data_IF_596777692889
#
_entry.id   IF_596777692889
#
_cell.length_a   1.000
_cell.length_b   1.000
_cell.length_c   1.000
_cell.angle_alpha   90.00
_cell.angle_beta   90.00
_cell.angle_gamma   90.00
#
_symmetry.space_group_name_H-M   'P 1'
#
loop_
_entity.id
_entity.type
_entity.pdbx_description
1 polymer ?
#
# COMPACT_ATOMS: atom_id res chain seq x y z
N UNK A 1 19.99 29.62 -7.65
CA UNK A 1 18.33 29.97 -7.98
C UNK A 1 18.22 31.08 -7.75
N UNK A 2 17.52 31.81 -8.68
CA UNK A 2 17.28 33.18 -8.96
C UNK A 2 15.82 33.30 -8.89
N UNK A 3 15.30 34.31 -8.86
CA UNK A 3 14.23 35.20 -8.35
C UNK A 3 13.80 35.89 -9.62
N UNK A 4 12.67 35.74 -10.38
CA UNK A 4 12.25 36.64 -11.18
C UNK A 4 11.19 37.55 -10.96
N UNK A 5 12.40 38.66 -10.97
CA UNK A 5 11.62 40.17 -10.37
C UNK A 5 10.92 41.00 -11.41
N UNK A 6 11.43 40.92 -12.87
CA UNK A 6 10.70 41.29 -13.75
C UNK A 6 8.95 41.28 -13.59
N UNK A 7 8.03 41.96 -14.31
CA UNK A 7 6.85 42.22 -14.47
C UNK A 7 6.36 40.93 -15.61
N UNK A 8 6.89 40.27 -16.74
CA UNK A 8 6.75 38.94 -17.05
C UNK A 8 7.23 38.05 -16.05
N UNK A 9 6.36 36.88 -15.38
CA UNK A 9 6.75 35.74 -15.17
C UNK A 9 6.53 34.30 -16.01
N UNK A 10 7.78 33.60 -16.13
CA UNK A 10 7.78 33.11 -17.39
C UNK A 10 7.58 31.16 -16.23
N UNK A 11 7.03 30.67 -17.23
CA UNK A 11 7.05 29.08 -16.56
C UNK A 11 7.43 28.40 -18.07
N UNK A 12 8.25 27.08 -17.38
CA UNK A 12 8.96 26.30 -18.62
C UNK A 12 10.20 25.70 -18.61
N UNK A 13 11.06 25.84 -19.48
CA UNK A 13 12.51 25.27 -19.84
C UNK A 13 12.51 25.85 -21.17
N UNK A 14 13.81 26.93 -20.94
CA UNK A 14 14.47 27.31 -22.23
C UNK A 14 16.19 27.31 -21.80
N UNK A 15 16.42 26.27 -23.36
CA UNK A 15 17.88 25.84 -23.15
C UNK A 15 18.18 24.78 -21.56
N UNK A 16 19.51 25.35 -20.96
CA UNK A 16 19.36 24.86 -19.78
C UNK A 16 19.13 25.22 -18.52
N UNK A 17 17.58 26.70 -18.49
CA UNK A 17 17.26 27.22 -17.87
C UNK A 17 16.20 26.59 -17.34
N UNK A 18 15.42 26.78 -15.98
CA UNK A 18 13.95 26.13 -16.22
C UNK A 18 13.27 26.91 -14.78
N UNK A 19 12.42 27.87 -15.59
CA UNK A 19 11.38 28.64 -14.91
C UNK A 19 10.34 27.89 -13.97
N UNK A 20 10.31 28.11 -12.77
CA UNK A 20 8.74 27.63 -11.62
C UNK A 20 8.92 28.41 -11.04
N UNK A 21 7.52 27.99 -10.68
CA UNK A 21 6.95 28.45 -9.45
C UNK A 21 6.62 27.78 -8.62
N UNK A 22 7.04 28.77 -7.17
CA UNK A 22 7.03 27.51 -5.74
C UNK A 22 5.99 28.68 -4.87
N UNK A 23 5.25 28.46 -4.22
CA UNK A 23 4.07 29.28 -3.24
C UNK A 23 4.15 30.48 -4.35
N UNK A 24 3.68 31.40 -4.05
CA UNK A 24 4.08 32.76 -5.00
C UNK A 24 5.40 33.30 -5.47
N UNK A 25 6.33 32.60 -4.93
CA UNK A 25 7.48 32.84 -5.42
C UNK A 25 7.97 32.82 -7.23
N UNK A 26 8.23 33.35 -8.30
CA UNK A 26 8.61 32.94 -9.29
C UNK A 26 10.71 32.33 -9.63
N UNK A 27 10.35 32.00 -10.08
CA UNK A 27 12.44 31.34 -9.57
C UNK A 27 12.50 30.74 -10.92
N UNK A 28 14.24 30.88 -11.12
CA UNK A 28 15.01 30.13 -11.99
C UNK A 28 16.26 29.55 -11.57
N UNK A 29 16.29 28.03 -12.52
CA UNK A 29 17.46 27.56 -12.13
C UNK A 29 18.08 26.84 -13.24
N UNK A 30 19.50 26.82 -13.27
CA UNK A 30 19.89 25.94 -14.17
C UNK A 30 20.02 24.57 -14.18
N UNK A 31 20.25 24.04 -15.07
CA UNK A 31 19.95 22.70 -14.89
C UNK A 31 21.15 22.25 -14.34
N UNK A 32 20.82 21.82 -12.89
CA UNK A 32 22.34 21.40 -11.87
C UNK A 32 22.15 19.63 -11.99
N UNK A 33 22.90 19.21 -11.30
CA UNK A 33 23.05 17.70 -11.18
C UNK A 33 24.49 16.95 -11.72
N UNK A 34 24.61 15.92 -11.74
CA UNK A 34 25.48 14.64 -12.41
C UNK A 34 25.36 14.44 -13.86
N UNK A 35 25.82 14.34 -14.90
CA UNK A 35 25.49 14.39 -15.95
C UNK A 35 25.15 12.58 -15.98
N UNK A 36 24.26 11.77 -17.05
CA UNK A 36 24.01 10.33 -16.91
C UNK A 36 25.29 10.01 -17.26
N UNK A 37 26.17 10.17 -17.84
CA UNK A 37 27.76 9.76 -18.28
C UNK A 37 28.60 9.72 -16.48
N UNK A 38 28.63 10.67 -15.93
CA UNK A 38 29.01 10.67 -14.87
C UNK A 38 28.53 10.21 -13.74
N UNK A 39 27.60 9.62 -13.96
CA UNK A 39 26.93 9.15 -12.96
C UNK A 39 26.73 7.70 -13.00
N UNK A 40 27.14 7.28 -14.52
CA UNK A 40 27.35 5.74 -14.75
C UNK A 40 28.87 5.08 -14.06
N UNK A 41 29.88 6.25 -14.55
CA UNK A 41 31.00 5.84 -14.46
C UNK A 41 31.87 6.81 -13.23
N UNK A 42 31.55 7.68 -12.71
CA UNK A 42 31.93 8.44 -11.42
C UNK A 42 32.62 7.18 -10.48
N UNK A 43 33.66 6.85 -9.54
CA UNK A 43 34.08 6.04 -8.52
C UNK A 43 32.86 6.62 -7.62
N UNK A 44 32.87 7.91 -7.63
CA UNK A 44 32.89 8.61 -6.12
C UNK A 44 31.08 8.88 -6.00
N UNK A 45 30.25 8.32 -7.41
CA UNK A 45 28.85 8.00 -7.40
C UNK A 45 28.38 6.64 -7.54
N UNK A 46 29.38 5.85 -7.00
CA UNK A 46 28.91 4.14 -6.69
C UNK A 46 27.70 4.10 -5.66
N UNK A 47 28.13 4.85 -4.66
CA UNK A 47 26.85 5.18 -3.38
C UNK A 47 25.29 5.20 -4.21
N UNK A 48 25.45 5.68 -5.21
CA UNK A 48 24.23 7.03 -5.42
C UNK A 48 23.59 5.57 -6.51
N UNK A 49 24.36 5.19 -7.13
CA UNK A 49 24.36 4.35 -8.07
C UNK A 49 23.83 2.95 -7.08
N UNK A 50 23.94 2.09 -6.28
CA UNK A 50 23.29 1.27 -5.73
C UNK A 50 22.30 1.37 -5.13
N UNK A 51 22.24 3.03 -4.63
CA UNK A 51 20.91 3.20 -4.11
C UNK A 51 19.53 3.67 -4.89
N UNK A 52 19.96 4.29 -6.14
CA UNK A 52 19.30 4.18 -6.93
C UNK A 52 18.55 2.79 -7.67
N UNK A 53 19.16 1.88 -7.35
CA UNK A 53 19.64 0.32 -8.40
C UNK A 53 17.95 -0.05 -7.05
N UNK A 54 18.75 -0.23 -5.88
CA UNK A 54 17.34 -0.93 -5.06
C UNK A 54 16.44 0.06 -4.68
N UNK A 55 16.37 0.99 -4.86
CA UNK A 55 15.06 1.97 -4.57
C UNK A 55 14.23 1.86 -6.16
N UNK A 56 14.91 1.66 -7.23
CA UNK A 56 13.63 1.13 -8.25
C UNK A 56 13.32 -0.21 -8.70
N UNK A 57 14.45 -1.40 -7.80
CA UNK A 57 13.64 -2.49 -7.46
C UNK A 57 12.99 -2.32 -6.52
N UNK A 58 13.01 -1.30 -5.35
CA UNK A 58 11.59 -1.57 -4.19
C UNK A 58 10.29 -1.04 -5.12
N UNK A 59 10.37 0.07 -6.00
CA UNK A 59 9.43 0.83 -6.54
C UNK A 59 8.69 0.08 -7.62
N UNK A 60 9.17 -0.96 -7.92
CA UNK A 60 8.41 -1.97 -9.27
C UNK A 60 7.96 -2.87 -7.95
N UNK A 61 8.31 -3.48 -7.37
CA UNK A 61 7.77 -4.17 -6.79
C UNK A 61 6.67 -3.72 -5.50
N UNK A 62 6.36 -2.07 -5.15
CA UNK A 62 5.35 -1.60 -4.76
C UNK A 62 4.49 -1.25 -5.91
N UNK A 63 4.69 -1.26 -7.05
CA UNK A 63 4.20 -1.12 -8.04
C UNK A 63 2.89 -2.17 -8.37
N UNK A 64 3.79 -2.92 -8.29
CA UNK A 64 3.02 -4.61 -8.35
C UNK A 64 2.32 -5.05 -7.14
N UNK A 65 2.52 -4.64 -5.56
CA UNK A 65 1.39 -4.54 -4.76
C UNK A 65 0.12 -3.67 -4.82
N UNK A 66 0.25 -3.04 -5.41
CA UNK A 66 -0.43 -1.25 -5.86
C UNK A 66 -1.33 -2.01 -6.76
N UNK A 67 -1.00 -2.69 -7.67
CA UNK A 67 -2.14 -3.09 -9.02
C UNK A 67 -2.38 -3.90 -8.37
N UNK A 68 -2.21 -5.06 -7.49
CA UNK A 68 -2.59 -6.09 -6.91
C UNK A 68 -4.01 -6.11 -6.17
N UNK A 69 -3.86 -4.53 -5.40
CA UNK A 69 -4.97 -3.91 -5.20
C UNK A 69 -5.87 -3.02 -5.48
N UNK A 70 -5.60 -2.92 -6.62
CA UNK A 70 -6.74 -1.65 -7.09
C UNK A 70 -8.13 -2.29 -7.00
N UNK A 71 -8.58 -3.10 -7.34
CA UNK A 71 -10.08 -3.47 -7.29
C UNK A 71 -10.36 -2.70 -5.92
N UNK A 72 -9.43 -2.79 -4.29
CA UNK A 72 -9.98 -2.14 -3.73
C UNK A 72 -9.74 -0.98 -3.01
N UNK A 73 -8.32 -0.22 -3.35
CA UNK A 73 -8.21 0.63 -3.20
C UNK A 73 -8.87 1.92 -3.49
N UNK A 74 -9.23 2.41 -4.25
CA UNK A 74 -10.24 3.53 -4.29
C UNK A 74 -10.94 3.91 -2.80
N UNK A 75 -11.66 3.27 -2.00
CA UNK A 75 -12.38 3.43 -1.02
C UNK A 75 -11.49 3.61 0.37
N UNK A 76 -9.88 3.39 0.20
CA UNK A 76 -8.82 2.90 1.27
C UNK A 76 -7.13 4.29 0.83
N UNK A 77 -7.07 4.37 -0.09
CA UNK A 77 -5.94 5.12 0.02
C UNK A 77 -5.72 6.85 0.45
N UNK A 78 -4.39 6.92 0.67
CA UNK A 78 -4.60 8.52 1.12
C UNK A 78 -3.70 8.53 -0.28
N UNK A 79 -3.28 10.05 -0.43
CA UNK A 79 -2.19 10.83 -1.17
C UNK A 79 -0.51 10.28 -0.86
N UNK A 80 -0.68 10.01 0.22
CA UNK A 80 1.02 9.62 0.46
C UNK A 80 1.45 7.96 0.95
N UNK A 81 0.13 7.19 0.35
CA UNK A 81 0.31 6.00 0.27
C UNK A 81 1.52 5.39 -0.33
N UNK A 82 1.68 5.35 -1.88
CA UNK A 82 2.60 5.45 -2.64
C UNK A 82 3.93 5.13 -1.81
N UNK A 83 4.23 6.44 -1.35
CA UNK A 83 5.67 7.19 -0.84
C UNK A 83 6.08 5.89 0.34
N UNK A 84 4.91 5.92 1.27
CA UNK A 84 5.25 4.88 2.57
C UNK A 84 4.87 3.22 2.19
N UNK A 85 4.18 3.12 1.19
CA UNK A 85 4.89 1.43 0.47
C UNK A 85 6.01 1.61 -0.13
N UNK A 86 6.60 2.20 -1.12
CA UNK A 86 8.08 2.20 -1.08
C UNK A 86 8.90 2.31 -0.46
N UNK A 87 8.62 3.08 0.89
CA UNK A 87 9.71 3.05 1.86
C UNK A 87 9.88 1.86 2.45
N UNK A 88 8.68 1.17 2.61
CA UNK A 88 8.58 -0.30 3.49
C UNK A 88 9.16 -1.13 2.91
N UNK A 89 9.10 -1.11 1.03
CA UNK A 89 9.48 -2.12 0.91
C UNK A 89 10.84 -2.14 0.39
N UNK A 90 11.53 -1.27 0.68
CA UNK A 90 13.07 -0.94 0.34
C UNK A 90 13.63 -0.86 1.61
N UNK A 91 12.69 -1.09 2.49
CA UNK A 91 13.62 -1.40 3.88
C UNK A 91 13.24 -3.20 3.72
N UNK A 92 12.57 -3.95 3.55
CA UNK A 92 12.74 -5.39 3.08
C UNK A 92 13.39 -5.26 2.39
N UNK A 93 14.05 -4.85 0.75
CA UNK A 93 15.06 -5.41 0.03
C UNK A 93 16.14 -5.07 0.94
N UNK A 94 16.60 -3.77 1.71
CA UNK A 94 18.20 -3.79 2.51
C UNK A 94 18.29 -4.37 3.49
N UNK A 95 16.96 -5.56 3.52
CA UNK A 95 17.31 -6.45 4.97
C UNK A 95 18.06 -7.88 3.89
N UNK A 96 18.24 -7.21 2.34
CA UNK A 96 19.22 -8.74 2.24
C UNK A 96 20.16 -8.87 2.81
N UNK A 97 20.42 -9.94 3.42
CA UNK A 97 21.75 -10.70 3.74
C UNK A 97 22.94 -11.42 3.24
N UNK A 98 22.39 -11.65 2.27
CA UNK A 98 23.05 -12.28 0.86
C UNK A 98 23.83 -11.71 -0.05
N UNK A 99 22.59 -10.60 -0.62
CA UNK A 99 23.66 -9.84 -1.55
C UNK A 99 24.15 -8.73 -1.25
N UNK A 100 25.13 -7.97 -2.03
CA UNK A 100 25.53 -7.01 -2.17
C UNK A 100 24.53 -5.56 -1.96
N UNK A 101 25.21 -5.01 -1.78
CA UNK A 101 24.48 -3.49 -1.96
C UNK A 101 24.65 -3.26 -3.08
N UNK A 102 23.16 -2.62 -3.85
CA UNK A 102 23.13 -2.43 -5.07
C UNK A 102 22.41 -3.28 -6.07
N UNK A 103 22.61 -4.57 -5.22
CA UNK A 103 22.18 -5.88 -5.75
C UNK A 103 21.26 -6.72 -5.11
N UNK A 104 21.21 -6.00 -3.95
CA UNK A 104 19.80 -6.95 -2.96
C UNK A 104 18.84 -6.63 -3.60
N UNK A 105 17.79 -7.70 -3.10
CA UNK A 105 16.80 -7.93 -3.66
C UNK A 105 15.31 -8.18 -2.44
N UNK A 106 14.40 -8.66 -2.81
CA UNK A 106 13.29 -8.95 -2.14
C UNK A 106 13.64 -10.71 -1.97
N UNK A 107 13.84 -10.64 -0.57
CA UNK A 107 13.64 -12.26 0.05
C UNK A 107 12.18 -12.47 0.79
N UNK A 108 12.01 -13.66 0.62
CA UNK A 108 10.41 -14.30 1.02
C UNK A 108 10.85 -14.05 3.21
N UNK A 109 11.76 -14.34 3.37
CA UNK A 109 11.97 -14.44 4.47
C UNK A 109 11.77 -12.98 5.50
N UNK A 110 12.08 -11.95 4.50
CA UNK A 110 11.60 -10.44 4.97
C UNK A 110 10.30 -9.79 4.71
N UNK A 111 8.89 -10.93 4.31
CA UNK A 111 8.23 -10.68 3.69
C UNK A 111 7.31 -10.21 5.45
N UNK A 112 7.15 -10.46 6.10
CA UNK A 112 6.58 -10.62 7.37
C UNK A 112 6.29 -8.93 7.62
N UNK A 113 7.72 -8.01 7.56
CA UNK A 113 7.93 -7.12 7.61
C UNK A 113 6.52 -5.71 7.19
N UNK A 114 6.02 -6.54 6.18
CA UNK A 114 4.89 -5.93 6.13
C UNK A 114 3.33 -6.29 6.76
N UNK A 115 3.68 -6.98 7.37
CA UNK A 115 2.85 -6.86 8.32
C UNK A 115 2.18 -5.96 9.21
N UNK A 116 1.45 -4.88 9.24
CA UNK A 116 0.83 -3.77 9.91
C UNK A 116 0.82 -2.33 9.03
N UNK A 117 1.17 -2.52 7.44
CA UNK A 117 0.98 -1.56 6.54
C UNK A 117 0.05 -1.28 6.66
N UNK A 118 -0.82 -0.23 7.09
CA UNK A 118 -1.85 0.54 6.36
C UNK A 118 -1.70 1.37 5.07
N UNK A 119 -2.90 0.66 4.20
CA UNK A 119 -2.89 1.77 2.91
C UNK A 119 -3.51 2.81 2.88
N UNK A 120 -3.91 3.17 4.42
CA UNK A 120 -4.87 4.48 4.91
C UNK A 120 -3.56 4.83 5.87
N UNK A 121 -3.10 5.81 5.53
CA UNK A 121 -2.61 6.10 6.80
C UNK A 121 -2.85 7.16 7.68
N UNK A 122 -3.90 7.81 7.83
CA UNK A 122 -5.01 8.12 8.84
C UNK A 122 -5.87 7.27 9.66
N UNK A 123 -5.73 5.80 9.00
CA UNK A 123 -6.67 5.05 9.60
C UNK A 123 -5.88 3.70 9.14
N UNK A 124 -5.70 2.83 10.65
CA UNK A 124 -5.46 1.38 10.46
C UNK A 124 -6.42 0.59 11.00
N UNK A 125 -6.10 -0.56 10.73
CA UNK A 125 -7.19 -1.56 10.37
C UNK A 125 -7.35 -1.95 12.83
N UNK A 126 -6.78 -1.91 12.97
CA UNK A 126 -5.96 -2.42 14.49
C UNK A 126 -6.70 -0.85 15.66
N UNK A 127 -7.33 -0.11 14.30
CA UNK A 127 -7.62 1.37 15.40
C UNK A 127 -9.25 1.49 15.51
N UNK A 128 -9.68 0.68 14.26
CA UNK A 128 -10.67 0.59 13.78
C UNK A 128 -11.84 -0.70 14.52
N UNK A 129 -10.98 -1.69 14.55
CA UNK A 129 -11.48 -3.21 14.63
C UNK A 129 -10.76 -3.92 15.81
N UNK A 130 -11.50 -4.57 17.03
CA UNK A 130 -10.61 -5.28 18.73
C UNK A 130 -11.03 -6.16 18.49
N UNK A 131 -11.70 -6.82 17.56
CA UNK A 131 -12.16 -8.70 17.65
C UNK A 131 -10.94 -9.13 16.94
N UNK A 132 -10.82 -10.61 17.96
CA UNK A 132 -9.52 -11.55 17.20
C UNK A 132 -9.93 -11.86 15.60
N UNK A 133 -9.13 -11.84 14.71
CA UNK A 133 -9.26 -12.22 13.33
C UNK A 133 -8.35 -13.88 13.50
N UNK A 134 -9.49 -14.71 13.19
CA UNK A 134 -9.20 -16.33 12.79
C UNK A 134 -8.57 -15.78 10.82
N UNK A 135 -7.26 -17.02 10.99
CA UNK A 135 -7.00 -16.75 9.25
C UNK A 135 -6.16 -18.05 9.25
N UNK A 136 -5.89 -18.67 8.42
CA UNK A 136 -4.96 -19.59 7.67
C UNK A 136 -4.99 -19.58 5.98
N UNK A 137 -4.10 -20.46 5.86
CA UNK A 137 -3.77 -20.54 4.74
C UNK A 137 -3.14 -22.31 4.16
N UNK A 138 -4.36 -22.89 3.52
CA UNK A 138 -4.36 -24.38 3.13
C UNK A 138 -3.44 -24.43 1.78
N UNK A 139 -1.98 -24.88 1.73
CA UNK A 139 -1.20 -24.49 0.57
C UNK A 139 -1.42 -26.09 -0.16
N UNK A 140 -2.37 -27.29 0.37
CA UNK A 140 -2.52 -27.88 -0.55
C UNK A 140 -3.83 -27.66 -1.86
N UNK A 141 -4.90 -27.21 -1.15
CA UNK A 141 -5.44 -26.68 -1.80
C UNK A 141 -5.59 -25.35 -2.93
N UNK A 142 -4.58 -24.16 -1.97
CA UNK A 142 -4.08 -23.08 -2.58
C UNK A 142 -5.44 -22.35 -1.92
N UNK A 143 -6.15 -22.49 -1.00
CA UNK A 143 -7.20 -21.75 -0.10
C UNK A 143 -7.02 -20.75 1.25
N UNK A 144 -7.44 -19.50 1.20
CA UNK A 144 -7.26 -18.72 2.11
C UNK A 144 -8.67 -18.53 2.98
N UNK A 145 -8.55 -19.07 4.09
CA UNK A 145 -9.98 -19.07 5.02
C UNK A 145 -9.43 -17.69 5.76
N UNK A 146 -10.54 -16.77 6.16
CA UNK A 146 -10.81 -15.97 7.24
C UNK A 146 -12.05 -16.15 8.12
N UNK A 147 -11.97 -16.14 9.34
CA UNK A 147 -13.08 -15.61 10.01
C UNK A 147 -12.89 -14.27 11.09
N UNK A 148 -14.27 -13.70 10.69
CA UNK A 148 -14.25 -12.30 11.55
C UNK A 148 -15.36 -13.08 12.40
N UNK A 149 -15.41 -12.89 13.80
CA UNK A 149 -16.88 -14.18 15.06
C UNK A 149 -17.32 -13.37 14.82
N UNK A 150 -18.86 -13.53 15.36
CA UNK A 150 -20.17 -12.77 16.01
C UNK A 150 -19.74 -11.87 16.87
N UNK A 151 -19.93 -10.55 17.07
CA UNK A 151 -19.87 -9.99 18.34
C UNK A 151 -20.64 -8.87 18.13
N UNK A 152 -20.60 -8.10 19.27
CA UNK A 152 -21.52 -6.91 19.66
C UNK A 152 -20.47 -5.45 18.97
N UNK A 153 -21.22 -4.89 17.66
CA UNK A 153 -20.54 -4.14 16.77
C UNK A 153 -20.02 -3.03 17.67
N UNK A 154 -20.68 -2.29 18.54
CA UNK A 154 -20.68 -1.11 19.47
C UNK A 154 -19.23 -0.96 20.38
N UNK A 155 -19.03 -2.61 20.54
CA UNK A 155 -17.73 -3.11 21.65
C UNK A 155 -16.38 -3.25 20.87
N UNK A 156 -16.18 -3.30 20.04
CA UNK A 156 -15.56 -4.51 18.78
C UNK A 156 -14.81 -2.89 17.27
N UNK A 157 -15.87 -2.02 17.51
CA UNK A 157 -15.60 -0.96 16.40
C UNK A 157 -15.36 0.52 16.77
N UNK A 158 -14.53 1.44 16.57
CA UNK A 158 -14.39 2.17 16.55
C UNK A 158 -14.37 2.86 14.99
N UNK A 159 -15.60 3.28 15.08
CA UNK A 159 -16.52 3.85 13.95
C UNK A 159 -16.62 5.53 13.44
N UNK A 160 -16.94 6.63 12.60
CA UNK A 160 -17.98 7.68 12.74
C UNK A 160 -18.98 7.81 12.94
N UNK A 161 -19.39 8.81 13.55
CA UNK A 161 -20.09 9.27 14.48
C UNK A 161 -21.65 8.90 13.26
N UNK A 162 -21.40 9.24 12.04
CA UNK A 162 -22.08 9.25 10.55
C UNK A 162 -22.49 7.81 9.95
N UNK A 163 -21.50 7.00 10.90
CA UNK A 163 -21.58 5.62 9.75
C UNK A 163 -22.83 4.56 10.39
N UNK A 164 -23.67 4.12 9.64
CA UNK A 164 -24.51 3.38 9.91
C UNK A 164 -24.73 1.86 9.82
N UNK A 165 -23.35 1.59 8.90
CA UNK A 165 -23.03 0.66 8.28
C UNK A 165 -21.78 -0.01 7.93
N UNK A 166 -20.97 -0.97 7.66
CA UNK A 166 -19.76 -1.70 7.35
C UNK A 166 -19.72 -2.18 6.38
N UNK A 167 -18.56 -2.38 5.91
CA UNK A 167 -18.59 -3.62 4.82
C UNK A 167 -17.09 -3.99 5.11
N UNK A 168 -16.76 -5.08 5.42
CA UNK A 168 -15.21 -6.08 5.48
C UNK A 168 -14.99 -6.15 3.93
N UNK A 169 -13.70 -6.12 4.05
CA UNK A 169 -13.20 -6.68 2.47
C UNK A 169 -11.90 -7.78 2.67
N UNK A 170 -11.28 -8.55 2.13
CA UNK A 170 -10.65 -9.71 2.64
C UNK A 170 -9.68 -9.31 1.21
N UNK A 171 -8.25 -9.31 1.14
CA UNK A 171 -7.65 -10.07 -0.70
C UNK A 171 -6.34 -10.33 0.10
N UNK A 172 -6.19 -11.61 -0.96
CA UNK A 172 -5.44 -12.33 -1.05
C UNK A 172 -4.66 -11.69 -2.13
N UNK A 173 -3.12 -11.45 -2.10
CA UNK A 173 -2.12 -11.27 -2.62
C UNK A 173 -0.92 -11.47 -3.29
N UNK A 174 -0.41 -11.85 -4.26
CA UNK A 174 0.30 -13.13 -4.74
C UNK A 174 1.54 -11.94 -5.52
N UNK A 175 2.65 -11.74 -5.09
CA UNK A 175 3.84 -10.85 -6.14
C UNK A 175 4.59 -11.72 -6.55
N UNK A 176 5.22 -11.46 -8.06
CA UNK A 176 6.43 -12.06 -8.26
C UNK A 176 7.12 -10.69 -8.82
N UNK A 177 8.45 -10.63 -8.18
CA UNK A 177 9.21 -9.37 -7.83
C UNK A 177 9.94 -10.16 -9.35
N UNK A 178 10.62 -11.15 -9.95
CA UNK A 178 11.73 -11.37 -10.67
C UNK A 178 10.65 -11.54 -12.05
N UNK A 179 9.39 -12.15 -12.11
CA UNK A 179 8.96 -12.02 -13.24
C UNK A 179 7.86 -10.87 -13.60
N UNK A 180 8.45 -9.74 -12.53
CA UNK A 180 7.28 -8.69 -12.59
C UNK A 180 5.82 -8.72 -12.79
N UNK A 181 5.04 -10.19 -12.51
CA UNK A 181 3.45 -10.33 -11.76
C UNK A 181 3.24 -10.28 -11.05
N UNK A 182 1.55 -10.34 -11.10
CA UNK A 182 0.89 -9.64 -9.96
C UNK A 182 -0.28 -10.66 -10.14
N UNK A 183 -0.71 -11.40 -8.78
CA UNK A 183 -2.22 -12.43 -9.21
C UNK A 183 -2.99 -11.54 -8.14
N UNK A 184 -4.23 -11.34 -7.92
CA UNK A 184 -4.86 -11.34 -6.17
C UNK A 184 -6.30 -11.99 -6.62
N UNK A 185 -6.58 -12.02 -5.65
CA UNK A 185 -8.46 -12.25 -5.48
C UNK A 185 -8.77 -11.36 -4.21
N UNK A 186 -10.24 -11.35 -4.47
CA UNK A 186 -11.17 -10.61 -3.27
C UNK A 186 -12.13 -10.91 -2.99
N UNK A 187 -12.78 -10.73 -1.96
CA UNK A 187 -14.42 -10.72 -1.18
C UNK A 187 -14.97 -9.66 -0.13
N UNK A 188 -15.55 -9.36 -0.13
CA UNK A 188 -16.54 -8.61 0.23
C UNK A 188 -17.74 -9.04 1.12
N UNK A 189 -18.11 -8.95 2.53
CA UNK A 189 -19.33 -9.14 2.98
C UNK A 189 -20.50 -7.88 2.71
N UNK A 190 -21.50 -8.39 2.97
CA UNK A 190 -22.68 -7.46 2.62
C UNK A 190 -22.29 -6.37 3.50
N UNK A 191 -23.24 -4.83 3.16
CA UNK A 191 -23.03 -3.90 4.26
C UNK A 191 -23.61 -4.26 5.67
N UNK A 192 -23.10 -4.51 6.38
CA UNK A 192 -23.41 -5.17 7.89
C UNK A 192 -23.97 -3.77 8.89
N UNK A 193 -24.67 -3.79 9.62
CA UNK A 193 -25.00 -2.72 10.76
C UNK A 193 -24.21 -2.29 11.32
N UNK A 194 -23.94 -0.85 11.57
CA UNK A 194 -22.27 -0.33 12.59
C UNK A 194 -23.20 -0.46 14.12
N UNK A 195 -24.08 -1.03 14.05
CA UNK A 195 -24.90 -0.59 15.54
C UNK A 195 -25.49 -2.33 15.44
N UNK A 196 -25.43 -2.80 16.83
CA UNK A 196 -26.26 -4.44 17.22
C UNK A 196 -25.44 -5.78 17.29
N UNK A 197 -25.98 -6.99 16.96
CA UNK A 197 -24.81 -8.22 17.04
C UNK A 197 -24.96 -7.92 15.59
N UNK A 198 -23.30 -8.23 15.22
CA UNK A 198 -22.58 -8.54 14.00
C UNK A 198 -22.65 -10.12 13.59
N UNK A 199 -23.52 -10.64 13.01
CA UNK A 199 -23.14 -11.96 12.79
C UNK A 199 -21.40 -12.53 12.12
N UNK A 200 -21.16 -13.51 12.37
CA UNK A 200 -20.10 -14.04 11.82
C UNK A 200 -19.80 -13.89 10.88
N UNK A 201 -18.77 -13.33 10.29
CA UNK A 201 -18.49 -13.05 8.59
C UNK A 201 -17.22 -14.70 8.62
N UNK A 202 -17.63 -15.34 7.02
CA UNK A 202 -16.56 -16.29 6.19
C UNK A 202 -16.06 -15.97 5.22
N UNK A 203 -15.05 -16.03 4.93
CA UNK A 203 -14.13 -15.46 3.49
C UNK A 203 -12.93 -16.86 3.26
N UNK A 204 -13.70 -17.27 2.25
CA UNK A 204 -12.86 -18.00 1.46
C UNK A 204 -12.30 -17.96 0.24
N UNK A 205 -11.45 -17.38 -0.18
CA UNK A 205 -10.63 -17.13 -1.46
C UNK A 205 -9.99 -17.97 -1.89
N UNK A 206 -10.19 -18.62 -3.06
CA UNK A 206 -9.37 -19.30 -4.08
C UNK A 206 -7.91 -18.74 -4.66
N UNK A 207 -7.01 -18.76 -3.90
CA UNK A 207 -5.65 -18.22 -5.21
C UNK A 207 -5.31 -18.66 -6.27
N UNK A 208 -5.75 -19.93 -6.33
CA UNK A 208 -4.55 -21.11 -7.02
C UNK A 208 -3.70 -21.05 -6.74
N UNK A 209 -2.85 -20.51 -6.12
CA UNK A 209 -1.35 -20.20 -5.90
C UNK A 209 -1.13 -21.66 -4.55
N UNK A 210 0.18 -22.18 -4.90
CA UNK A 210 0.76 -23.19 -3.72
C UNK A 210 2.18 -23.47 -3.49
N UNK A 211 2.56 -22.06 -4.12
CA UNK A 211 4.46 -22.30 -4.13
C UNK A 211 4.64 -20.72 -3.82
N UNK A 212 4.46 -19.81 -4.19
CA UNK A 212 4.44 -17.79 -3.77
C UNK A 212 4.02 -17.79 -2.45
N UNK A 213 4.51 -16.66 -1.64
CA UNK A 213 3.87 -15.69 -0.50
C UNK A 213 2.62 -15.06 -0.97
N UNK A 214 1.72 -15.54 0.06
CA UNK A 214 0.55 -14.57 -0.21
C UNK A 214 0.31 -13.80 1.05
N UNK A 215 0.48 -12.95 1.03
CA UNK A 215 -0.04 -11.61 1.73
C UNK A 215 -1.74 -11.20 2.04
N UNK A 216 -2.13 -11.51 3.00
CA UNK A 216 -3.68 -10.69 3.42
C UNK A 216 -3.82 -9.87 3.94
N UNK A 217 -4.06 -9.31 3.32
CA UNK A 217 -5.41 -7.82 3.60
C UNK A 217 -6.36 -7.81 4.07
N UNK A 218 -6.33 -6.99 5.53
CA UNK A 218 -8.07 -6.78 5.49
C UNK A 218 -8.50 -5.16 5.62
N UNK A 219 -9.54 -4.83 5.38
CA UNK A 219 -10.04 -3.84 5.21
C UNK A 219 -11.32 -3.88 5.74
N UNK A 220 -11.96 -2.54 6.07
CA UNK A 220 -13.50 -2.17 6.57
C UNK A 220 -13.62 -0.67 5.93
N UNK A 221 -15.07 -0.55 5.46
CA UNK A 221 -15.25 0.72 4.71
C UNK A 221 -16.39 1.00 5.31
N UNK A 222 -16.89 2.23 5.89
CA UNK A 222 -17.80 2.83 6.40
C UNK A 222 -19.15 3.37 4.93
N UNK A 223 -20.31 3.18 6.06
CA UNK A 223 -20.90 3.58 5.11
C UNK A 223 -22.23 4.45 6.10
N UNK A 224 -22.91 5.46 5.23
CA UNK A 224 -23.67 6.49 6.11
C UNK A 224 -24.92 6.10 5.01
N UNK A 225 -26.44 6.19 5.59
CA UNK A 225 -27.58 5.80 5.11
C UNK A 225 -28.04 7.40 4.33
N UNK A 226 -28.32 7.90 3.31
CA UNK A 226 -28.51 8.84 2.75
C UNK A 226 -30.13 8.43 1.34
N UNK A 227 -31.17 9.13 2.45
CA UNK A 227 -32.14 8.61 1.33
C UNK A 227 -32.94 6.82 1.06
N UNK A 228 -32.66 6.39 2.23
CA UNK A 228 -32.97 5.02 2.29
C UNK A 228 -31.21 4.21 1.42
N UNK A 229 -30.21 4.30 1.05
CA UNK A 229 -29.19 3.97 0.43
C UNK A 229 -27.95 4.05 1.07
N UNK A 230 -27.16 3.21 1.13
CA UNK A 230 -25.89 3.16 1.85
C UNK A 230 -24.94 3.82 0.92
N UNK A 231 -24.23 4.77 1.43
CA UNK A 231 -23.22 5.46 0.63
C UNK A 231 -22.26 5.68 1.24
N UNK A 232 -21.00 5.22 0.80
CA UNK A 232 -19.45 5.06 1.33
C UNK A 232 -19.05 6.54 1.77
N UNK A 233 -18.43 6.53 3.21
CA UNK A 233 -18.19 7.65 3.94
C UNK A 233 -16.54 7.83 3.17
N UNK A 234 -16.55 8.35 2.39
CA UNK A 234 -15.06 9.02 2.15
C UNK A 234 -14.31 9.97 2.93
N UNK A 235 -14.08 10.02 3.90
CA UNK A 235 -13.17 10.44 5.20
C UNK A 235 -12.15 9.29 5.53
N UNK A 236 -10.80 10.38 5.22
CA UNK A 236 -9.72 9.17 5.27
C UNK A 236 -9.80 8.68 6.92
N UNK A 237 -10.44 9.06 7.82
CA UNK A 237 -10.17 8.45 9.41
C UNK A 237 -12.11 7.28 9.50
N UNK A 238 -12.43 7.28 7.86
CA UNK A 238 -13.60 5.98 8.09
C UNK A 238 -13.17 4.92 7.62
N UNK A 239 -12.12 4.85 6.89
CA UNK A 239 -11.64 3.60 6.80
C UNK A 239 -10.37 2.73 6.37
N UNK A 240 -10.22 1.72 6.67
CA UNK A 240 -9.17 1.13 6.91
C UNK A 240 -8.80 -0.15 6.23
N UNK A 241 -7.51 -0.36 5.47
CA UNK A 241 -7.07 -1.59 4.72
C UNK A 241 -5.35 -1.97 5.47
N UNK A 242 -5.44 -2.59 5.92
CA UNK A 242 -3.85 -3.05 6.81
C UNK A 242 -3.28 -4.43 6.10
N UNK A 243 -2.21 -4.26 5.81
CA UNK A 243 -2.13 -6.43 5.97
C UNK A 243 -1.54 -6.71 7.03
N UNK A 244 -2.21 -7.77 7.12
CA UNK A 244 -2.68 -8.49 8.37
C UNK A 244 -1.79 -9.79 8.42
N UNK A 245 -1.36 -10.51 7.42
CA UNK A 245 -0.15 -11.40 7.43
C UNK A 245 0.19 -12.10 6.20
N UNK A 246 1.14 -12.34 6.82
CA UNK A 246 1.93 -13.12 5.09
C UNK A 246 2.44 -14.49 5.06
N UNK A 247 1.76 -15.35 4.30
CA UNK A 247 1.90 -17.28 4.50
C UNK A 247 2.96 -17.20 3.50
N UNK A 248 4.21 -17.55 4.35
CA UNK A 248 5.28 -18.42 3.54
C UNK A 248 5.27 -20.32 3.13
N UNK A 249 5.30 -20.35 2.12
CA UNK A 249 5.36 -21.46 1.58
C UNK A 249 6.52 -22.36 2.89
N UNK A 250 5.39 -23.45 3.47
CA UNK A 250 6.37 -24.62 3.66
C UNK A 250 7.89 -24.82 2.71
N UNK A 251 9.18 -24.86 2.61
CA UNK A 251 10.22 -25.15 2.09
C UNK A 251 10.36 -26.71 2.19
#
# INVERSE_FOLDING_TARGET
MAYQLGEIKLKGKLGDVTFYQQGDAYLAKTKGGVSPKRMATDPKLERSRENSAEFGRASAVAKQLRLAMRGVLPLFHEGTMQTRLNKRVLQLIKGDGVNDRGKRRLVWENLPLLVGFSFNGSSAWKDVYYAPVQRSFDWNSGKLHVILPEHWAPAVLSLPKDATGVRFTVVAAMVNAEKDTYHSCHEHSPILPASGLMPQQRFELDTGNKVSPVRLSIGIACFKEVAGYPVPIEKPLANALDIIDVFLPLG
#
